data_IF_022567574314
#
_entry.id   IF_022567574314
#
_cell.length_a   1.000
_cell.length_b   1.000
_cell.length_c   1.000
_cell.angle_alpha   90.00
_cell.angle_beta   90.00
_cell.angle_gamma   90.00
#
_symmetry.space_group_name_H-M   'P 1'
#
loop_
_entity.id
_entity.type
_entity.pdbx_description
1 polymer ?
#
# COMPACT_ATOMS: atom_id res chain seq x y z
N UNK A 1 -9.16 13.00 10.57
CA UNK A 1 -9.28 11.44 10.60
C UNK A 1 -9.54 10.90 12.30
N UNK A 2 -9.40 10.11 12.52
CA UNK A 2 -9.41 9.26 13.85
C UNK A 2 -8.09 8.90 13.59
N UNK A 3 -7.17 9.02 14.67
CA UNK A 3 -5.65 8.67 14.96
C UNK A 3 -5.15 7.43 14.53
N UNK A 4 -6.14 6.14 14.66
CA UNK A 4 -6.58 4.60 14.90
C UNK A 4 -6.28 4.62 13.43
N UNK A 5 -6.84 5.03 12.20
CA UNK A 5 -7.07 4.59 11.11
C UNK A 5 -5.67 5.38 10.09
N UNK A 6 -5.15 6.61 10.92
CA UNK A 6 -3.72 7.03 10.01
C UNK A 6 -2.56 5.99 10.65
N UNK A 7 -2.64 5.43 12.24
CA UNK A 7 -1.64 4.66 12.59
C UNK A 7 -1.85 2.97 11.58
N UNK A 8 -2.77 2.66 11.54
CA UNK A 8 -2.85 1.62 10.08
C UNK A 8 -3.06 1.79 8.72
N UNK A 9 -3.02 3.18 8.15
CA UNK A 9 -2.40 3.49 7.06
C UNK A 9 -0.87 3.02 6.98
N UNK A 10 -0.32 3.58 8.24
CA UNK A 10 1.18 4.00 7.92
C UNK A 10 2.05 2.39 8.23
N UNK A 11 0.98 1.45 9.39
CA UNK A 11 1.76 0.54 9.32
C UNK A 11 1.59 -0.93 8.60
N UNK A 12 0.40 -0.46 7.42
CA UNK A 12 0.33 -1.03 6.01
C UNK A 12 1.24 -0.86 5.19
N UNK A 13 1.56 0.71 5.16
CA UNK A 13 2.33 1.25 3.93
C UNK A 13 3.70 0.28 4.23
N UNK A 14 4.37 -0.05 2.74
CA UNK A 14 5.56 -0.76 2.77
C UNK A 14 6.47 0.79 2.13
N UNK A 15 6.81 1.88 2.45
CA UNK A 15 7.36 2.82 2.87
C UNK A 15 7.05 3.63 3.92
N UNK A 16 8.01 4.43 4.14
CA UNK A 16 8.80 4.60 5.61
C UNK A 16 7.53 5.97 6.29
N UNK A 17 7.11 6.85 5.37
CA UNK A 17 6.21 7.76 5.59
C UNK A 17 4.68 7.49 4.41
N UNK A 18 3.95 8.07 4.84
CA UNK A 18 2.86 8.51 4.13
C UNK A 18 2.56 9.38 3.35
N UNK A 19 2.06 8.99 1.99
CA UNK A 19 1.98 9.68 1.09
C UNK A 19 1.13 10.95 1.06
N UNK A 20 1.77 12.27 0.38
CA UNK A 20 1.89 13.32 1.11
C UNK A 20 1.00 13.65 -0.36
N UNK A 21 0.43 15.00 -0.51
CA UNK A 21 -0.37 15.55 -1.52
C UNK A 21 0.81 16.17 -3.18
N UNK A 22 1.95 16.01 -2.64
CA UNK A 22 3.30 16.33 -2.95
C UNK A 22 3.27 14.94 -4.03
N UNK A 23 3.68 13.90 -3.36
CA UNK A 23 4.00 12.50 -3.85
C UNK A 23 2.91 12.18 -5.27
N UNK A 24 1.64 12.89 -5.37
CA UNK A 24 0.33 12.68 -6.19
C UNK A 24 0.88 13.38 -7.42
N UNK A 25 1.11 14.69 -7.02
CA UNK A 25 1.71 16.02 -7.95
C UNK A 25 2.94 15.24 -8.73
N UNK A 26 3.90 14.58 -8.15
CA UNK A 26 5.17 13.77 -8.80
C UNK A 26 4.49 12.91 -10.37
N UNK A 27 3.69 12.11 -9.69
CA UNK A 27 3.23 10.99 -10.68
C UNK A 27 2.39 11.97 -11.70
N UNK A 28 1.07 12.77 -11.63
CA UNK A 28 0.25 13.85 -12.18
C UNK A 28 1.22 14.43 -13.26
N UNK A 29 2.30 14.61 -12.75
CA UNK A 29 3.38 15.95 -13.57
C UNK A 29 4.32 15.10 -14.43
N UNK A 30 4.98 13.31 -14.45
CA UNK A 30 5.51 12.30 -14.82
C UNK A 30 4.55 12.01 -16.07
N UNK A 31 3.09 11.81 -15.56
CA UNK A 31 2.38 11.43 -16.75
C UNK A 31 1.97 12.72 -17.56
N UNK A 32 1.79 13.51 -17.14
CA UNK A 32 1.15 14.77 -17.99
C UNK A 32 3.43 15.36 -18.89
N UNK A 33 4.12 14.92 -18.69
CA UNK A 33 5.45 14.65 -19.54
C UNK A 33 5.37 14.15 -20.89
N UNK A 34 6.71 14.32 -21.88
CA UNK A 34 6.54 13.50 -22.71
C UNK A 34 7.11 12.12 -22.53
N UNK A 35 7.68 12.07 -21.62
CA UNK A 35 8.47 11.15 -20.73
C UNK A 35 7.45 10.05 -20.81
N UNK A 36 5.83 10.23 -20.78
CA UNK A 36 5.13 8.89 -20.57
C UNK A 36 4.36 9.14 -22.05
N UNK A 37 5.00 9.39 -23.27
CA UNK A 37 3.64 9.16 -24.32
C UNK A 37 3.43 7.83 -25.15
N UNK A 38 3.92 6.59 -24.40
CA UNK A 38 3.32 5.61 -24.53
C UNK A 38 2.34 5.19 -23.74
N UNK A 39 2.33 5.71 -22.48
CA UNK A 39 1.85 5.49 -21.31
C UNK A 39 0.39 5.77 -21.13
N UNK A 40 -0.33 4.78 -21.69
CA UNK A 40 -2.28 4.79 -21.66
C UNK A 40 -2.99 4.02 -21.21
N UNK A 41 -4.42 4.21 -20.96
CA UNK A 41 -5.10 3.32 -20.17
C UNK A 41 -4.64 2.22 -18.90
N UNK A 42 -3.30 2.77 -18.23
CA UNK A 42 -3.15 2.25 -16.63
C UNK A 42 -3.84 3.13 -15.79
N UNK A 43 -3.93 2.04 -15.14
CA UNK A 43 -4.20 3.05 -13.53
C UNK A 43 -3.16 2.54 -12.50
N UNK A 44 -2.76 3.91 -12.17
CA UNK A 44 -1.30 3.77 -10.90
C UNK A 44 -1.79 4.10 -9.51
N UNK A 45 -0.79 3.20 -8.77
CA UNK A 45 -2.00 3.63 -7.53
C UNK A 45 -0.67 4.43 -6.75
N UNK A 46 -1.03 5.56 -6.21
CA UNK A 46 0.08 6.11 -5.43
C UNK A 46 -0.49 6.08 -3.75
N UNK A 47 -0.58 4.62 -2.99
CA UNK A 47 -1.03 4.32 -2.06
C UNK A 47 0.19 3.99 -0.74
N UNK A 48 1.19 4.05 -1.29
CA UNK A 48 2.80 3.28 -0.34
C UNK A 48 2.74 2.22 -0.82
N UNK A 49 1.82 1.31 -1.52
CA UNK A 49 1.81 -0.01 -1.46
C UNK A 49 1.19 -0.95 -0.89
N UNK A 50 -0.12 -0.34 0.17
CA UNK A 50 -1.02 -0.84 1.04
C UNK A 50 -2.07 -1.28 0.08
N UNK A 51 -2.44 -1.32 -1.43
CA UNK A 51 -3.27 -2.35 -1.95
C UNK A 51 -2.82 -3.70 -2.18
N UNK A 52 -1.50 -3.77 -2.65
CA UNK A 52 -0.17 -5.08 -2.35
C UNK A 52 -0.37 -5.71 -1.52
N UNK A 53 -0.20 -5.67 0.03
CA UNK A 53 -0.16 -5.85 1.08
C UNK A 53 -1.59 -6.56 1.67
N UNK A 54 -2.45 -5.67 1.43
CA UNK A 54 -3.98 -5.97 1.74
C UNK A 54 -4.14 -5.94 3.38
N UNK A 55 -3.47 -4.99 4.00
CA UNK A 55 -2.63 -5.08 5.74
C UNK A 55 -4.32 -5.28 6.37
N UNK A 56 -5.32 -4.54 5.93
CA UNK A 56 -6.61 -4.16 6.26
C UNK A 56 -7.26 -5.09 6.73
N UNK A 57 -7.08 -6.16 5.73
CA UNK A 57 -7.99 -7.48 5.63
C UNK A 57 -6.81 -8.48 6.69
N UNK A 58 -5.53 -8.48 6.64
CA UNK A 58 -4.82 -9.34 7.59
C UNK A 58 -5.37 -8.75 8.88
N UNK A 59 -5.08 -7.72 9.43
CA UNK A 59 -5.48 -7.19 10.59
C UNK A 59 -7.24 -7.52 10.94
N UNK A 60 -8.13 -7.31 10.20
CA UNK A 60 -9.78 -7.28 10.06
C UNK A 60 -10.03 -9.06 10.63
N UNK A 61 -9.38 -9.90 10.27
CA UNK A 61 -8.81 -11.66 10.37
C UNK A 61 -8.29 -11.71 11.39
N UNK A 62 -7.31 -10.83 11.91
CA UNK A 62 -6.33 -11.39 13.28
C UNK A 62 -7.30 -11.20 14.44
N UNK A 63 -7.87 -10.43 14.45
CA UNK A 63 -8.75 -9.61 15.16
C UNK A 63 -10.03 -10.99 15.35
N UNK A 64 -10.22 -11.97 14.31
CA UNK A 64 -11.18 -12.72 14.78
C UNK A 64 -11.64 -14.10 13.95
N UNK A 65 -10.32 -14.53 13.55
CA UNK A 65 -9.82 -15.76 12.65
C UNK A 65 -8.76 -16.49 13.45
N UNK A 66 -8.51 -18.13 14.10
CA UNK A 66 -7.71 -19.10 14.98
C UNK A 66 -6.97 -19.37 13.54
N UNK A 67 -7.41 -19.27 12.70
CA UNK A 67 -6.30 -20.27 11.39
C UNK A 67 -5.42 -19.30 11.10
N UNK A 68 -5.15 -18.07 11.58
CA UNK A 68 -4.33 -17.21 10.79
C UNK A 68 -2.78 -17.46 11.47
N UNK A 69 -2.76 -18.08 12.05
CA UNK A 69 -1.28 -18.35 12.81
C UNK A 69 -0.10 -19.38 12.09
N UNK A 70 -1.03 -19.81 11.19
CA UNK A 70 -0.20 -20.75 10.60
C UNK A 70 0.34 -20.58 9.13
N UNK A 71 -0.41 -19.58 8.72
CA UNK A 71 0.41 -19.38 6.97
C UNK A 71 1.49 -18.50 7.13
N UNK A 72 1.87 -17.40 8.30
CA UNK A 72 3.17 -16.66 7.92
C UNK A 72 4.06 -17.28 8.66
N UNK A 73 4.36 -18.43 8.91
CA UNK A 73 5.44 -19.16 9.19
C UNK A 73 6.04 -19.44 8.03
N UNK A 74 5.39 -19.90 6.90
CA UNK A 74 5.65 -20.99 5.69
C UNK A 74 6.21 -19.60 4.98
N UNK A 75 6.37 -18.50 5.22
CA UNK A 75 6.95 -17.03 3.63
C UNK A 75 7.93 -16.52 4.19
N UNK A 76 8.41 -16.61 5.46
CA UNK A 76 9.70 -16.05 6.19
C UNK A 76 11.33 -16.63 5.93
N UNK A 77 10.79 -17.86 4.75
CA UNK A 77 12.37 -18.19 3.90
C UNK A 77 12.83 -18.12 2.86
N UNK A 78 11.90 -17.03 2.23
CA UNK A 78 12.27 -16.36 0.60
C UNK A 78 12.98 -15.23 0.72
N UNK A 79 14.20 -14.90 1.31
CA UNK A 79 15.14 -13.92 1.63
C UNK A 79 16.62 -14.30 1.85
#
# INVERSE_FOLDING_TARGET
MPEEYVALHRSAALTPDLGTPEDVAEIVLFLASDRSRYLTGQILRADGGTTVTVPFYADALSSTDPYTERCYHEFSCLS
#
